data_IF_090586192703
#
_entry.id   IF_090586192703
#
_cell.length_a   1.000
_cell.length_b   1.000
_cell.length_c   1.000
_cell.angle_alpha   90.00
_cell.angle_beta   90.00
_cell.angle_gamma   90.00
#
_symmetry.space_group_name_H-M   'P 1'
#
loop_
_entity.id
_entity.type
_entity.pdbx_description
1 polymer ?
#
# COMPACT_ATOMS: atom_id res chain seq x y z
N UNK A 1 -3.89 19.81 -12.99
CA UNK A 1 -3.08 19.66 -14.33
C UNK A 1 -1.04 18.99 -13.84
N UNK A 2 -0.45 20.35 -13.13
CA UNK A 2 0.98 19.91 -13.41
C UNK A 2 1.06 18.54 -12.19
N UNK A 3 0.33 17.98 -11.03
CA UNK A 3 0.87 16.75 -10.64
C UNK A 3 0.03 16.06 -11.08
N UNK A 4 -1.03 15.65 -11.77
CA UNK A 4 -1.52 14.48 -13.17
C UNK A 4 -0.53 14.43 -14.16
N UNK A 5 0.60 15.58 -14.80
CA UNK A 5 1.78 15.56 -15.78
C UNK A 5 2.91 14.81 -15.21
N UNK A 6 3.33 15.29 -13.98
CA UNK A 6 4.11 14.10 -12.89
C UNK A 6 3.96 12.73 -12.67
N UNK A 7 2.62 12.21 -12.48
CA UNK A 7 2.30 11.32 -12.29
C UNK A 7 2.06 10.51 -13.68
N UNK A 8 1.67 11.00 -14.80
CA UNK A 8 1.88 10.58 -16.11
C UNK A 8 3.69 10.21 -16.71
N UNK A 9 4.29 11.21 -16.37
CA UNK A 9 5.85 11.10 -16.28
C UNK A 9 6.11 9.58 -15.65
N UNK A 10 6.35 9.29 -14.30
CA UNK A 10 6.27 8.56 -13.54
C UNK A 10 5.42 6.74 -14.42
N UNK A 11 4.79 7.48 -14.37
CA UNK A 11 3.45 5.86 -15.28
C UNK A 11 4.69 5.42 -16.21
N UNK A 12 5.50 6.48 -17.04
CA UNK A 12 6.49 5.86 -18.43
C UNK A 12 7.52 5.14 -17.73
N UNK A 13 8.01 5.50 -16.81
CA UNK A 13 9.21 4.51 -16.30
C UNK A 13 9.09 3.04 -15.64
N UNK A 14 7.86 2.61 -15.65
CA UNK A 14 7.25 1.49 -15.72
C UNK A 14 7.85 1.12 -14.33
N UNK A 15 7.85 2.06 -13.36
CA UNK A 15 8.48 1.91 -11.79
C UNK A 15 7.01 2.34 -10.94
N UNK A 16 5.93 2.21 -11.81
CA UNK A 16 4.71 2.97 -10.89
C UNK A 16 3.76 1.60 -11.18
N UNK A 17 2.73 0.98 -10.01
CA UNK A 17 1.50 0.68 -10.65
C UNK A 17 0.49 1.27 -9.92
N UNK A 18 -0.92 1.84 -10.78
CA UNK A 18 -1.75 2.45 -10.24
C UNK A 18 -2.85 1.46 -9.88
N UNK A 19 -3.51 1.65 -8.60
CA UNK A 19 -4.21 0.80 -7.42
C UNK A 19 -5.42 1.07 -8.48
N UNK A 20 -6.64 0.44 -8.24
CA UNK A 20 -8.11 0.39 -8.47
C UNK A 20 -8.28 0.65 -7.12
N UNK A 21 -9.79 2.13 -6.88
CA UNK A 21 -10.52 1.85 -5.56
C UNK A 21 -11.68 1.90 -5.32
N UNK A 22 -12.46 2.43 -4.67
CA UNK A 22 -14.24 2.88 -4.77
C UNK A 22 -13.68 4.34 -5.29
N UNK A 23 -14.18 5.44 -6.40
CA UNK A 23 -14.10 6.13 -6.49
C UNK A 23 -14.52 7.35 -6.03
N UNK A 24 -15.23 7.34 -4.84
CA UNK A 24 -15.77 8.37 -4.10
C UNK A 24 -14.94 8.37 -2.64
N UNK A 25 -14.02 6.93 -2.61
CA UNK A 25 -13.46 6.72 -1.09
C UNK A 25 -14.58 6.83 0.00
N UNK A 26 -15.72 5.94 -0.24
CA UNK A 26 -16.54 5.76 0.40
C UNK A 26 -16.96 4.30 0.97
N UNK A 27 -17.66 4.11 1.96
CA UNK A 27 -17.91 2.43 2.33
C UNK A 27 -18.54 1.71 1.42
N UNK A 28 -18.74 1.77 0.20
CA UNK A 28 -20.01 1.18 -0.41
C UNK A 28 -19.98 -0.70 -0.68
N UNK A 29 -18.60 -0.85 0.06
CA UNK A 29 -18.44 -1.99 -0.10
C UNK A 29 -18.97 -2.63 1.37
N UNK A 30 -19.51 -1.97 2.24
CA UNK A 30 -20.10 -2.39 3.31
C UNK A 30 -21.60 -2.23 3.39
N UNK A 31 -22.38 -1.54 2.27
CA UNK A 31 -23.57 -1.06 2.19
C UNK A 31 -24.15 -1.70 0.81
N UNK A 32 -23.63 -1.70 0.21
CA UNK A 32 -23.86 -1.99 -1.44
C UNK A 32 -23.32 -2.51 -2.81
N UNK A 33 -23.27 -4.32 -3.17
CA UNK A 33 -22.43 -4.22 -4.03
C UNK A 33 -22.58 -3.76 -5.16
N UNK A 34 -23.93 -3.89 -6.06
CA UNK A 34 -23.94 -3.02 -6.97
C UNK A 34 -23.07 -1.27 -7.01
N UNK A 35 -23.34 -0.86 -5.92
CA UNK A 35 -22.78 0.94 -6.08
C UNK A 35 -21.11 0.44 -5.78
N UNK A 36 -20.80 -0.63 -4.72
CA UNK A 36 -19.17 -1.05 -4.59
C UNK A 36 -18.20 -0.98 -6.03
N UNK A 37 -19.14 -1.85 -7.01
CA UNK A 37 -18.73 -2.80 -8.55
C UNK A 37 -18.63 -1.15 -9.53
N UNK A 38 -19.78 -0.55 -9.49
CA UNK A 38 -20.02 0.56 -9.86
C UNK A 38 -18.76 1.70 -9.70
N UNK A 39 -18.54 2.24 -8.42
CA UNK A 39 -17.63 2.86 -8.05
C UNK A 39 -16.14 2.75 -8.42
N UNK A 40 -15.60 1.02 -8.46
CA UNK A 40 -14.46 0.83 -8.81
C UNK A 40 -14.34 0.52 -9.98
N UNK A 41 -15.12 0.18 -10.66
CA UNK A 41 -15.07 0.16 -12.49
C UNK A 41 -15.39 2.00 -12.98
N UNK A 42 -15.54 2.67 -12.26
CA UNK A 42 -16.12 4.11 -12.93
C UNK A 42 -14.40 4.64 -12.49
N UNK A 43 -13.69 4.02 -11.35
CA UNK A 43 -12.50 4.23 -11.08
C UNK A 43 -11.55 3.94 -12.03
N UNK A 44 -11.46 2.67 -12.49
CA UNK A 44 -10.71 1.71 -13.52
C UNK A 44 -10.48 2.49 -14.75
N UNK A 45 -12.11 3.14 -15.50
CA UNK A 45 -11.91 3.89 -16.27
C UNK A 45 -11.00 5.03 -16.30
N UNK A 46 -11.22 5.68 -15.51
CA UNK A 46 -10.15 7.18 -15.01
C UNK A 46 -8.88 6.55 -14.70
N UNK A 47 -8.34 5.87 -14.49
CA UNK A 47 -6.91 5.25 -14.40
C UNK A 47 -6.72 4.87 -15.70
N UNK A 48 -7.46 4.52 -16.58
CA UNK A 48 -7.21 3.49 -17.82
C UNK A 48 -6.95 5.00 -18.72
N UNK A 49 -7.68 6.26 -18.60
CA UNK A 49 -7.98 7.51 -19.25
C UNK A 49 -6.87 8.25 -19.64
N UNK A 50 -6.15 7.88 -18.04
CA UNK A 50 -5.12 8.93 -17.70
C UNK A 50 -3.84 8.49 -17.83
N UNK A 51 -3.30 7.12 -17.38
CA UNK A 51 -2.25 6.35 -17.06
C UNK A 51 -2.13 5.15 -18.67
N UNK A 52 -3.37 4.41 -19.02
CA UNK A 52 -3.19 4.01 -20.87
C UNK A 52 -3.50 2.66 -20.07
N UNK A 53 -3.14 2.08 -18.36
CA UNK A 53 -3.58 0.60 -18.57
C UNK A 53 -4.52 0.02 -17.22
N UNK A 54 -5.53 -0.63 -17.53
CA UNK A 54 -6.14 -0.77 -16.44
C UNK A 54 -5.61 -1.56 -15.45
N UNK A 55 -6.22 -1.04 -14.23
CA UNK A 55 -5.25 -2.37 -12.97
C UNK A 55 -6.09 -3.23 -12.83
N UNK A 56 -4.82 -3.77 -12.12
CA UNK A 56 -5.64 -5.13 -11.59
C UNK A 56 -5.63 -5.57 -10.29
N UNK A 57 -5.43 -4.86 -9.59
CA UNK A 57 -4.79 -4.92 -7.99
C UNK A 57 -5.75 -3.69 -7.69
N UNK A 58 -6.32 -4.24 -6.35
CA UNK A 58 -7.59 -3.08 -5.43
C UNK A 58 -7.20 -2.81 -4.08
N UNK A 59 -7.03 -1.56 -4.09
CA UNK A 59 -7.26 -0.99 -2.30
C UNK A 59 -8.31 -0.60 -1.98
N UNK A 60 -9.39 -1.18 -1.01
CA UNK A 60 -10.64 -0.65 -0.44
C UNK A 60 -10.38 0.46 0.26
N UNK A 61 -11.03 1.81 0.29
CA UNK A 61 -11.33 2.62 1.76
C UNK A 61 -11.14 2.00 2.62
N UNK A 62 -10.24 2.52 3.24
CA UNK A 62 -9.63 2.55 4.62
C UNK A 62 -9.06 1.05 5.00
N UNK A 63 -8.30 0.58 3.67
CA UNK A 63 -8.07 -0.90 3.75
C UNK A 63 -9.12 -2.22 4.43
N UNK A 64 -10.38 -1.77 4.12
CA UNK A 64 -11.65 -2.83 4.72
C UNK A 64 -11.51 -3.84 3.83
N UNK A 65 -11.79 -5.12 4.30
CA UNK A 65 -11.62 -6.54 3.31
C UNK A 65 -12.82 -7.78 4.88
N UNK A 66 -13.25 -8.15 3.60
CA UNK A 66 -14.05 -9.08 4.34
C UNK A 66 -13.49 -10.50 3.58
N UNK A 67 -13.88 -11.74 3.52
CA UNK A 67 -13.75 -12.69 2.45
C UNK A 67 -14.92 -12.72 1.46
N UNK A 68 -15.89 -11.69 1.77
CA UNK A 68 -17.44 -11.56 0.80
C UNK A 68 -16.73 -10.81 0.16
N UNK A 69 -16.31 -9.82 0.63
CA UNK A 69 -15.43 -8.39 -0.25
C UNK A 69 -14.48 -8.91 -1.02
N UNK A 70 -13.58 -9.75 -0.78
CA UNK A 70 -12.62 -10.55 -1.37
C UNK A 70 -13.20 -11.11 -2.79
N UNK A 71 -14.31 -12.15 -2.45
CA UNK A 71 -14.78 -13.12 -3.63
C UNK A 71 -15.98 -11.80 -4.58
N UNK A 72 -16.21 -10.97 -4.17
CA UNK A 72 -16.89 -9.69 -5.14
C UNK A 72 -15.73 -9.25 -5.58
N UNK A 73 -14.81 -8.80 -5.63
CA UNK A 73 -13.38 -8.44 -6.04
C UNK A 73 -12.45 -9.00 -6.55
N UNK A 74 -12.50 -10.68 -6.32
CA UNK A 74 -11.99 -11.71 -7.48
C UNK A 74 -13.26 -11.85 -8.82
N UNK A 75 -14.29 -11.41 -8.53
CA UNK A 75 -15.55 -11.42 -9.50
C UNK A 75 -15.62 -10.33 -10.40
N UNK A 76 -15.09 -9.70 -10.24
CA UNK A 76 -14.18 -8.30 -11.06
C UNK A 76 -13.42 -8.57 -11.71
N UNK A 77 -12.55 -9.30 -11.83
CA UNK A 77 -11.18 -9.71 -12.16
C UNK A 77 -10.13 -9.27 -11.51
N UNK A 78 -10.10 -8.92 -10.73
CA UNK A 78 -8.49 -8.49 -10.20
C UNK A 78 -7.73 -9.78 -9.54
N UNK A 79 -6.74 -9.18 -9.41
CA UNK A 79 -5.66 -10.37 -8.53
C UNK A 79 -5.20 -10.31 -7.62
N UNK A 80 -5.03 -9.47 -7.29
CA UNK A 80 -4.56 -8.58 -5.75
C UNK A 80 -5.70 -7.95 -4.94
N UNK A 81 -5.20 -7.66 -3.81
CA UNK A 81 -5.96 -6.83 -3.06
C UNK A 81 -4.95 -6.49 -2.14
N UNK A 82 -5.07 -5.11 -1.45
CA UNK A 82 -3.96 -4.28 -0.24
C UNK A 82 -5.46 -4.38 0.91
N UNK A 83 -4.98 -5.10 2.11
CA UNK A 83 -5.64 -5.01 3.24
C UNK A 83 -4.76 -4.58 4.84
N UNK A 84 -5.46 -4.64 5.73
CA UNK A 84 -4.45 -3.71 6.79
C UNK A 84 -4.38 -5.44 7.15
N UNK A 85 -3.20 -5.70 7.86
CA UNK A 85 -2.50 -6.21 8.72
C UNK A 85 -2.85 -6.55 9.98
N UNK A 86 -4.20 -6.95 10.55
CA UNK A 86 -4.56 -6.50 11.49
C UNK A 86 -4.30 -7.26 12.19
N UNK A 87 -3.39 -7.05 13.67
CA UNK A 87 -2.84 -7.94 14.60
C UNK A 87 -4.29 -9.18 15.05
N UNK A 88 -4.98 -8.54 15.53
CA UNK A 88 -6.15 -9.25 16.06
C UNK A 88 -6.64 -10.44 15.32
N UNK A 89 -6.75 -10.63 13.34
CA UNK A 89 -6.66 -11.33 13.17
C UNK A 89 -5.90 -12.32 12.56
N UNK A 90 -4.54 -12.05 12.73
CA UNK A 90 -3.65 -12.40 12.02
C UNK A 90 -3.19 -13.53 13.49
N UNK A 91 -3.21 -12.83 14.61
CA UNK A 91 -2.70 -13.60 15.68
C UNK A 91 -1.25 -14.01 15.50
N UNK A 92 -0.74 -14.89 15.79
CA UNK A 92 0.84 -15.17 15.59
C UNK A 92 1.44 -14.98 14.38
N UNK A 93 0.88 -14.88 13.14
CA UNK A 93 1.27 -14.97 11.65
C UNK A 93 1.57 -13.50 11.61
N UNK A 94 2.61 -13.67 10.47
CA UNK A 94 3.31 -12.74 9.91
C UNK A 94 2.82 -12.07 8.76
N UNK A 95 2.38 -10.49 8.94
CA UNK A 95 1.97 -9.82 7.27
C UNK A 95 2.88 -9.95 6.24
N UNK A 96 4.18 -10.83 6.34
CA UNK A 96 4.95 -10.58 5.04
C UNK A 96 4.80 -11.47 4.18
N UNK A 97 3.55 -12.52 4.25
CA UNK A 97 3.61 -13.24 3.22
C UNK A 97 2.33 -13.01 2.55
N UNK A 98 2.10 -13.40 1.18
CA UNK A 98 1.22 -13.53 0.25
C UNK A 98 0.11 -14.32 0.10
N UNK A 99 -0.79 -13.79 0.95
CA UNK A 99 -2.15 -14.55 1.35
C UNK A 99 -2.97 -14.56 0.21
N UNK A 100 -4.54 -15.06 0.55
CA UNK A 100 -5.43 -15.50 -0.41
C UNK A 100 -6.66 -15.07 0.57
N UNK A 101 -7.65 -14.80 -0.09
CA UNK A 101 -9.03 -14.76 -0.24
C UNK A 101 -9.72 -15.80 0.52
N UNK A 102 -10.00 -16.73 1.14
CA UNK A 102 -10.82 -17.81 1.30
C UNK A 102 -11.85 -18.25 0.92
N UNK A 103 -12.41 -17.32 0.49
CA UNK A 103 -13.76 -17.62 -0.77
C UNK A 103 -13.12 -17.56 -1.81
N UNK A 104 -12.17 -16.85 -2.18
CA UNK A 104 -11.32 -17.04 -3.92
C UNK A 104 -10.15 -16.81 -4.10
N UNK A 105 -9.56 -18.05 -3.71
CA UNK A 105 -7.85 -18.28 -3.58
C UNK A 105 -7.26 -17.64 -5.10
N UNK A 106 -8.07 -17.28 -6.10
CA UNK A 106 -7.33 -16.46 -7.20
C UNK A 106 -7.03 -15.06 -6.66
N UNK A 107 -7.88 -14.49 -5.89
CA UNK A 107 -7.42 -12.91 -5.24
C UNK A 107 -5.81 -13.18 -4.19
N UNK A 108 -5.01 -12.77 -4.39
CA UNK A 108 -4.00 -12.45 -3.43
C UNK A 108 -4.76 -11.38 -2.59
N UNK A 109 -3.79 -11.55 -1.63
CA UNK A 109 -4.42 -10.52 -0.42
C UNK A 109 -2.53 -9.87 0.02
N UNK A 110 -2.36 -8.76 -0.09
CA UNK A 110 -1.18 -8.05 0.20
C UNK A 110 -1.36 -7.00 1.65
N UNK A 111 -0.44 -7.47 2.98
CA UNK A 111 -1.53 -7.35 3.89
C UNK A 111 -0.20 -6.25 4.61
N UNK A 112 -0.84 -5.31 4.61
CA UNK A 112 0.13 -3.56 5.30
C UNK A 112 0.85 -4.33 6.66
N UNK A 113 1.95 -4.01 6.59
CA UNK A 113 2.92 -4.07 8.17
C UNK A 113 2.19 -2.42 8.88
N UNK A 114 1.51 -3.03 9.93
CA UNK A 114 1.21 -1.49 10.25
C UNK A 114 2.36 -0.98 11.40
N UNK A 115 3.07 -1.50 12.12
CA UNK A 115 3.77 -0.70 12.83
C UNK A 115 5.36 -0.11 11.64
N UNK A 116 5.50 -0.39 10.69
CA UNK A 116 7.11 0.18 9.70
C UNK A 116 5.90 1.05 8.76
N UNK A 117 4.45 1.25 8.66
CA UNK A 117 3.63 1.92 8.15
C UNK A 117 3.55 3.62 9.07
N UNK A 118 3.39 2.61 9.99
CA UNK A 118 2.84 3.64 10.80
C UNK A 118 4.17 4.52 11.92
N UNK A 119 5.32 3.94 11.39
CA UNK A 119 6.62 4.26 11.92
C UNK A 119 6.89 5.84 10.73
N UNK A 120 6.79 5.63 9.87
CA UNK A 120 7.10 6.39 8.57
C UNK A 120 5.56 7.69 8.89
N UNK A 121 4.13 6.89 8.86
CA UNK A 121 3.43 7.96 8.52
C UNK A 121 2.54 8.82 9.78
N UNK A 122 2.91 8.52 11.23
CA UNK A 122 2.16 9.05 12.37
C UNK A 122 3.49 9.28 13.57
N UNK A 123 4.46 8.28 13.31
CA UNK A 123 5.45 8.49 14.70
C UNK A 123 6.70 9.39 14.33
N UNK A 124 7.06 9.66 13.17
CA UNK A 124 8.30 10.21 12.11
C UNK A 124 8.69 11.43 12.84
N UNK A 125 7.65 12.22 13.59
CA UNK A 125 8.28 13.43 13.95
C UNK A 125 8.36 13.63 15.40
N UNK A 126 8.09 12.54 16.15
CA UNK A 126 7.75 12.42 17.22
C UNK A 126 8.81 12.34 17.98
N UNK A 127 9.24 12.97 19.18
CA UNK A 127 10.40 13.03 19.60
C UNK A 127 10.32 12.40 20.87
N UNK A 128 8.93 12.58 21.36
CA UNK A 128 8.53 11.50 22.42
C UNK A 128 8.52 10.15 22.23
N UNK A 129 8.64 9.16 20.81
CA UNK A 129 8.66 8.56 20.50
C UNK A 129 10.07 7.45 20.26
N UNK A 130 10.32 6.17 21.14
CA UNK A 130 11.41 5.64 21.16
C UNK A 130 12.42 5.51 20.19
N UNK A 131 11.70 5.62 19.28
CA UNK A 131 12.31 5.14 17.44
C UNK A 131 12.96 6.52 16.94
N UNK A 132 12.30 7.71 17.87
CA UNK A 132 13.17 8.29 16.87
C UNK A 132 14.27 9.06 17.50
N UNK A 133 15.13 9.86 16.46
CA UNK A 133 15.05 10.08 15.16
C UNK A 133 14.87 8.73 13.95
N UNK A 134 14.25 8.70 13.49
CA UNK A 134 14.24 7.39 12.65
C UNK A 134 14.99 8.11 11.28
N UNK A 135 16.21 7.34 10.96
CA UNK A 135 16.95 7.01 9.76
C UNK A 135 16.75 5.91 8.52
N UNK A 136 16.97 6.04 7.69
CA UNK A 136 16.69 5.22 6.73
C UNK A 136 17.61 3.99 7.01
N UNK A 137 18.68 4.39 7.27
CA UNK A 137 19.84 3.04 7.55
C UNK A 137 19.21 1.86 9.05
N UNK A 138 18.71 2.63 9.99
CA UNK A 138 18.31 1.79 10.63
C UNK A 138 17.00 1.21 10.27
N UNK A 139 16.17 1.94 9.68
CA UNK A 139 14.49 1.36 9.01
C UNK A 139 14.98 0.20 8.07
N UNK A 140 16.05 0.05 7.33
CA UNK A 140 16.20 -0.77 6.46
C UNK A 140 16.91 -2.43 7.11
N UNK A 141 17.76 -1.82 7.83
CA UNK A 141 18.10 -2.95 9.10
C UNK A 141 17.39 -3.31 10.20
N UNK A 142 16.04 -2.87 10.37
CA UNK A 142 14.82 -3.43 11.02
C UNK A 142 14.17 -4.19 9.77
N UNK A 143 14.05 -3.94 8.55
CA UNK A 143 13.61 -4.51 7.26
C UNK A 143 14.48 -5.65 7.41
N UNK A 144 15.51 -5.95 7.17
CA UNK A 144 16.56 -6.51 7.22
C UNK A 144 17.07 -7.96 8.08
N UNK A 145 16.32 -7.90 9.19
CA UNK A 145 16.40 -8.58 10.32
C UNK A 145 15.39 -9.31 10.28
N UNK A 146 14.17 -9.33 9.21
CA UNK A 146 12.90 -10.10 9.17
C UNK A 146 13.50 -11.49 8.86
N UNK A 147 12.80 -12.59 9.37
CA UNK A 147 13.50 -13.96 8.25
C UNK A 147 13.46 -14.15 6.76
N UNK A 148 14.36 -14.77 6.53
CA UNK A 148 14.23 -14.47 4.76
C UNK A 148 13.21 -15.43 4.63
N UNK A 149 12.59 -16.52 4.64
CA UNK A 149 10.86 -17.24 5.18
C UNK A 149 10.16 -16.13 4.43
N UNK A 150 9.89 -14.56 5.35
CA UNK A 150 9.19 -13.44 4.62
C UNK A 150 9.25 -13.21 3.20
N UNK A 151 8.50 -12.89 3.01
CA UNK A 151 8.37 -12.96 0.97
C UNK A 151 8.72 -11.48 0.91
N UNK A 152 7.61 -10.73 1.06
CA UNK A 152 7.32 -9.42 0.94
C UNK A 152 6.73 -8.71 2.10
N UNK A 153 7.50 -7.53 2.21
CA UNK A 153 6.99 -5.89 3.56
C UNK A 153 6.17 -5.11 2.49
N UNK A 154 5.03 -4.83 2.85
CA UNK A 154 3.85 -4.31 2.38
C UNK A 154 3.98 -2.81 2.89
N UNK A 155 4.54 -1.58 2.79
CA UNK A 155 4.29 -0.27 3.77
C UNK A 155 3.41 0.66 3.17
N UNK A 156 2.18 0.88 3.49
CA UNK A 156 1.38 1.69 3.39
C UNK A 156 0.91 2.99 4.14
N UNK A 157 1.17 4.02 3.38
CA UNK A 157 0.73 4.98 3.78
C UNK A 157 -0.19 6.33 2.71
N UNK A 158 -0.63 7.73 3.42
CA UNK A 158 -0.86 8.49 2.58
C UNK A 158 0.17 9.06 2.35
N UNK A 159 -0.16 9.90 1.10
CA UNK A 159 0.84 11.20 0.69
C UNK A 159 1.13 12.02 1.03
N UNK A 160 -0.07 12.80 2.29
CA UNK A 160 -0.46 13.87 3.38
C UNK A 160 0.48 13.12 4.46
N UNK A 161 1.46 11.94 4.56
CA UNK A 161 2.65 12.18 5.61
C UNK A 161 3.64 12.75 5.08
N UNK A 162 3.61 12.96 3.62
CA UNK A 162 4.97 13.56 2.90
C UNK A 162 4.89 15.30 2.95
N UNK A 163 5.00 15.73 4.70
CA UNK A 163 5.15 17.17 4.12
C UNK A 163 3.67 18.19 5.16
N UNK A 164 2.62 17.51 5.13
CA UNK A 164 1.58 17.58 5.37
C UNK A 164 1.15 16.98 7.36
N UNK A 165 1.37 15.70 7.18
CA UNK A 165 1.26 15.07 8.48
C UNK A 165 2.76 15.21 9.33
N UNK A 166 3.72 14.45 8.24
CA UNK A 166 4.89 14.97 9.31
C UNK A 166 5.14 15.92 8.42
N UNK A 167 5.87 17.00 9.31
CA UNK A 167 5.99 18.03 8.55
C UNK A 167 7.61 18.21 7.94
N UNK A 168 7.60 19.29 6.70
CA UNK A 168 9.34 19.04 5.92
C UNK A 168 9.99 19.54 6.94
N UNK A 169 10.11 20.05 7.83
CA UNK A 169 11.16 20.04 9.17
C UNK A 169 12.26 19.03 9.63
N UNK A 170 10.91 18.11 9.61
CA UNK A 170 11.57 16.54 10.31
C UNK A 170 12.12 15.80 9.61
N UNK A 171 12.60 16.31 8.33
CA UNK A 171 13.46 16.12 7.07
C UNK A 171 13.02 14.31 6.56
N UNK A 172 11.87 14.48 6.44
CA UNK A 172 10.62 13.40 5.89
C UNK A 172 11.29 13.04 4.37
N UNK A 173 11.14 14.00 3.73
CA UNK A 173 11.37 14.06 2.22
C UNK A 173 13.56 13.46 2.03
N UNK A 174 13.93 13.78 3.13
CA UNK A 174 15.54 13.19 2.73
C UNK A 174 15.39 11.72 3.35
N UNK A 175 14.84 11.17 4.44
CA UNK A 175 14.72 10.17 4.47
C UNK A 175 13.80 8.95 3.55
N UNK A 176 12.99 9.54 2.69
CA UNK A 176 12.39 8.72 1.67
C UNK A 176 13.53 8.72 0.74
N UNK A 177 14.15 9.68 0.26
CA UNK A 177 15.06 9.80 -0.74
C UNK A 177 16.19 8.66 -0.40
N UNK A 178 16.55 8.39 1.00
CA UNK A 178 17.81 7.51 1.43
C UNK A 178 17.41 6.10 1.28
N UNK A 179 16.08 6.15 1.30
CA UNK A 179 15.56 4.60 1.51
C UNK A 179 16.07 3.61 0.43
N UNK A 180 15.69 4.28 -1.16
CA UNK A 180 16.65 3.63 -1.58
C UNK A 180 17.54 2.94 -2.12
N UNK A 181 18.60 3.78 -1.93
CA UNK A 181 19.88 3.07 -1.78
C UNK A 181 20.17 2.17 -0.09
N UNK A 182 19.99 2.82 0.67
CA UNK A 182 19.73 1.85 1.90
C UNK A 182 19.33 0.81 1.95
N UNK A 183 18.16 0.64 1.20
CA UNK A 183 17.95 -0.69 0.46
C UNK A 183 18.72 -1.64 -0.33
N UNK A 184 19.45 -1.19 -1.18
CA UNK A 184 20.36 -1.67 -2.23
C UNK A 184 21.14 -2.21 -1.80
N UNK A 185 21.86 -1.87 -0.50
CA UNK A 185 23.31 -2.37 0.20
C UNK A 185 22.35 -3.47 0.94
N UNK A 186 21.47 -3.44 1.23
CA UNK A 186 21.29 -4.96 2.35
C UNK A 186 20.34 -6.13 1.11
N UNK A 187 20.87 -5.98 -0.33
CA UNK A 187 19.73 -6.57 -1.22
C UNK A 187 18.13 -6.90 -0.90
N UNK A 188 18.02 -5.53 -0.54
CA UNK A 188 16.11 -5.34 -0.66
C UNK A 188 15.48 -4.64 -2.39
N UNK A 189 14.76 -5.34 -3.00
CA UNK A 189 14.17 -4.77 -3.90
C UNK A 189 12.84 -4.10 -3.28
N UNK A 190 12.91 -2.69 -4.26
CA UNK A 190 11.61 -2.46 -4.51
C UNK A 190 10.48 -3.10 -5.29
N UNK A 191 9.08 -3.15 -5.21
CA UNK A 191 8.42 -3.93 -6.08
C UNK A 191 7.26 -3.28 -6.71
N UNK A 192 6.26 -3.49 -7.90
CA UNK A 192 4.83 -3.16 -7.97
C UNK A 192 4.68 -4.38 -7.84
N UNK A 193 3.03 -4.62 -6.95
CA UNK A 193 2.01 -5.66 -6.35
C UNK A 193 1.55 -6.66 -7.54
N UNK A 194 1.79 -6.67 -8.81
CA UNK A 194 2.02 -7.75 -9.70
C UNK A 194 3.57 -7.97 -10.22
#
# INVERSE_FOLDING_TARGET
PQVLEKLQELNQTGCVEFLAEPYSHGLSSLVNEETFKSEVKRQCTKIEEYFGKKPTVLRNSSLIYSDEIGATVADMDFVGMLTEGAKHVLGWKSPHYVYHCAMNPKLKLLLRDVRLSDDISLRFANSDWEGYPLFADNYMNDIASFPEEEQVINIFMELSALGIAQPLSSNILEFMKALPECAKQRGITFSTPT
#
